data_IF_251200946781
#
_entry.id   IF_251200946781
#
_cell.length_a   1.000
_cell.length_b   1.000
_cell.length_c   1.000
_cell.angle_alpha   90.00
_cell.angle_beta   90.00
_cell.angle_gamma   90.00
#
_symmetry.space_group_name_H-M   'P 1'
#
loop_
_entity.id
_entity.type
_entity.pdbx_description
1 polymer ?
#
# COMPACT_ATOMS: atom_id res chain seq x y z
N UNK A 1 -11.72 -2.54 11.72
CA UNK A 1 -10.73 -1.52 11.72
C UNK A 1 -9.73 -2.23 12.02
N UNK A 2 -9.11 -3.17 11.47
CA UNK A 2 -7.82 -3.76 11.31
C UNK A 2 -7.43 -4.02 9.78
N UNK A 3 -6.66 -3.36 9.57
CA UNK A 3 -6.37 -3.49 8.13
C UNK A 3 -5.50 -2.81 7.12
N UNK A 4 -4.27 -2.39 7.71
CA UNK A 4 -3.05 -2.03 7.19
C UNK A 4 -1.70 -2.68 7.53
N UNK A 5 -0.89 -2.76 6.58
CA UNK A 5 0.19 -3.76 7.34
C UNK A 5 0.98 -3.15 8.15
N UNK A 6 1.19 -2.08 8.09
CA UNK A 6 1.88 -1.30 9.61
C UNK A 6 1.82 -1.95 10.53
N UNK A 7 0.63 -2.75 10.51
CA UNK A 7 0.56 -3.14 11.94
C UNK A 7 1.06 -4.56 12.47
N UNK A 8 1.19 -5.09 11.54
CA UNK A 8 2.16 -6.37 11.67
C UNK A 8 3.17 -6.91 12.45
N UNK A 9 3.38 -7.53 13.09
CA UNK A 9 4.56 -7.44 14.20
C UNK A 9 5.24 -8.33 13.31
N UNK A 10 6.71 -7.78 13.20
CA UNK A 10 7.63 -8.19 12.43
C UNK A 10 8.62 -9.38 13.61
N UNK A 11 8.48 -10.57 13.45
CA UNK A 11 8.45 -11.45 14.10
C UNK A 11 9.76 -11.83 13.88
N UNK A 12 10.72 -12.78 14.58
CA UNK A 12 11.58 -13.38 14.06
C UNK A 12 12.12 -14.79 13.33
N UNK A 13 10.51 -15.05 13.10
CA UNK A 13 10.35 -16.60 12.60
C UNK A 13 10.10 -16.38 11.17
N UNK A 14 9.89 -15.43 11.07
CA UNK A 14 9.51 -14.79 9.18
C UNK A 14 11.02 -14.73 8.70
N UNK A 15 11.75 -16.02 8.17
CA UNK A 15 12.77 -16.09 7.00
C UNK A 15 12.77 -16.74 6.10
N UNK A 16 13.78 -16.89 4.85
CA UNK A 16 13.95 -17.73 3.82
C UNK A 16 13.57 -19.17 4.16
N UNK A 17 13.69 -19.99 5.18
CA UNK A 17 12.96 -21.06 5.52
C UNK A 17 11.27 -21.05 5.35
N UNK A 18 10.89 -20.17 6.12
CA UNK A 18 9.37 -19.92 6.60
C UNK A 18 8.45 -19.36 5.31
N UNK A 19 9.31 -18.70 4.76
CA UNK A 19 8.60 -17.60 3.68
C UNK A 19 9.11 -17.92 2.56
N UNK A 20 8.34 -18.44 1.40
CA UNK A 20 8.87 -18.75 -0.17
C UNK A 20 8.49 -17.35 -0.71
N UNK A 21 9.90 -16.58 -0.51
CA UNK A 21 10.23 -15.26 -0.99
C UNK A 21 10.01 -15.10 -2.88
N UNK A 22 10.68 -15.93 -2.81
CA UNK A 22 11.07 -16.09 -4.62
C UNK A 22 9.36 -15.70 -5.16
N UNK A 23 8.61 -16.66 -4.60
CA UNK A 23 7.04 -17.29 -5.05
C UNK A 23 6.17 -15.64 -4.48
N UNK A 24 6.87 -15.01 -3.79
CA UNK A 24 5.91 -13.55 -2.59
C UNK A 24 6.58 -12.70 -3.85
N UNK A 25 7.50 -12.53 -3.93
CA UNK A 25 7.96 -11.38 -5.41
C UNK A 25 7.23 -11.70 -6.67
N UNK A 26 7.08 -12.96 -6.90
CA UNK A 26 6.05 -13.22 -8.27
C UNK A 26 7.71 -13.23 -9.13
N UNK A 27 9.03 -13.58 -9.20
CA UNK A 27 9.96 -13.75 -10.15
C UNK A 27 9.73 -14.30 -10.67
N UNK A 28 9.36 -15.14 -10.93
CA UNK A 28 8.89 -16.27 -11.76
C UNK A 28 7.93 -16.49 -13.22
N UNK A 29 7.23 -15.06 -12.92
CA UNK A 29 6.14 -14.26 -13.36
C UNK A 29 6.78 -13.16 -14.13
N UNK A 30 7.71 -12.64 -13.73
CA UNK A 30 8.49 -11.56 -14.14
C UNK A 30 7.52 -9.92 -13.13
N UNK A 31 6.98 -10.23 -12.38
CA UNK A 31 6.38 -9.19 -11.24
C UNK A 31 7.08 -8.03 -10.33
N UNK A 32 8.31 -8.98 -10.10
CA UNK A 32 9.67 -7.97 -9.36
C UNK A 32 10.64 -8.49 -9.84
N UNK A 33 12.19 -8.20 -9.58
CA UNK A 33 13.13 -8.90 -9.78
C UNK A 33 13.56 -9.44 -8.33
N UNK A 34 14.36 -10.29 -8.71
CA UNK A 34 15.26 -11.42 -7.30
C UNK A 34 15.91 -10.58 -6.30
N UNK A 35 15.01 -10.16 -5.40
CA UNK A 35 15.51 -9.03 -4.28
C UNK A 35 15.93 -9.92 -2.99
N UNK A 36 17.09 -9.76 -2.18
CA UNK A 36 17.32 -10.23 -0.97
C UNK A 36 16.28 -10.47 -0.19
N UNK A 37 16.07 -11.30 0.22
CA UNK A 37 15.00 -11.39 1.49
C UNK A 37 15.71 -10.12 3.05
N UNK A 38 13.67 -9.34 2.71
CA UNK A 38 13.86 -8.13 3.80
C UNK A 38 12.64 -8.83 4.53
N UNK A 39 12.74 -8.32 5.82
CA UNK A 39 11.77 -9.36 7.22
C UNK A 39 10.25 -7.91 6.94
N UNK A 40 11.09 -6.56 6.90
CA UNK A 40 10.46 -5.42 7.05
C UNK A 40 9.22 -5.46 5.58
N UNK A 41 9.71 -5.51 4.41
CA UNK A 41 9.07 -5.77 3.35
C UNK A 41 8.32 -6.66 3.16
N UNK A 42 8.43 -8.16 3.57
CA UNK A 42 7.30 -9.22 3.32
C UNK A 42 6.58 -8.81 4.41
N UNK A 43 6.91 -8.16 5.98
CA UNK A 43 5.56 -8.18 6.92
C UNK A 43 5.06 -6.92 6.52
N UNK A 44 5.63 -5.73 5.92
CA UNK A 44 4.59 -4.16 5.86
C UNK A 44 4.80 -4.18 4.74
N UNK A 45 5.13 -4.60 3.48
CA UNK A 45 4.89 -4.22 2.56
C UNK A 45 4.28 -3.33 1.76
N UNK A 46 2.98 -2.60 1.82
CA UNK A 46 1.67 -2.05 1.85
C UNK A 46 2.84 -0.41 2.18
N UNK A 47 3.45 -0.46 3.16
CA UNK A 47 4.50 1.23 3.13
C UNK A 47 5.29 1.10 1.88
N UNK A 48 5.65 0.69 1.08
CA UNK A 48 7.02 0.92 0.39
C UNK A 48 6.43 0.86 -1.19
N UNK A 49 6.99 1.78 -2.19
CA UNK A 49 6.06 2.00 -3.31
C UNK A 49 6.66 0.76 -4.18
N UNK A 50 7.13 -0.11 -4.05
CA UNK A 50 7.43 -1.58 -5.12
C UNK A 50 6.00 -2.48 -4.91
N UNK A 51 5.40 -1.96 -4.07
CA UNK A 51 4.50 -3.38 -3.49
C UNK A 51 3.53 -2.48 -3.02
N UNK A 52 3.09 -1.52 -2.04
CA UNK A 52 1.88 -0.79 -2.03
C UNK A 52 2.62 0.72 -3.26
N UNK A 53 0.67 1.17 -2.95
CA UNK A 53 0.74 2.81 -3.23
C UNK A 53 -0.05 3.38 -1.75
N UNK A 54 0.67 2.93 -0.73
CA UNK A 54 0.09 3.51 0.52
C UNK A 54 -1.73 3.98 0.42
N UNK A 55 -2.06 4.72 1.16
CA UNK A 55 -3.65 5.10 1.38
C UNK A 55 -4.29 5.58 0.69
N UNK A 56 -3.68 5.56 -0.66
CA UNK A 56 -4.36 6.24 -1.99
C UNK A 56 -4.81 4.41 -2.74
N UNK A 57 -4.40 3.78 -3.00
CA UNK A 57 -4.75 2.70 -3.44
C UNK A 57 -5.53 1.61 -2.00
N UNK A 58 -5.20 1.27 -1.32
CA UNK A 58 -5.72 0.31 0.20
C UNK A 58 -7.08 0.97 0.40
N UNK A 59 -7.16 1.83 1.48
CA UNK A 59 -8.12 2.23 2.02
C UNK A 59 -9.01 3.18 1.52
N UNK A 60 -8.37 3.85 0.71
CA UNK A 60 -9.19 4.98 0.28
C UNK A 60 -10.48 5.16 -1.11
N UNK A 61 -9.46 3.93 -2.19
CA UNK A 61 -10.69 3.55 -2.93
C UNK A 61 -11.96 2.85 -2.43
N UNK A 62 -12.31 2.00 -1.52
CA UNK A 62 -13.08 1.56 -1.10
C UNK A 62 -14.01 2.68 -0.65
N UNK A 63 -14.12 3.95 -0.07
CA UNK A 63 -14.38 4.83 0.13
C UNK A 63 -14.70 5.61 -0.95
N UNK A 64 -14.22 5.96 -1.70
CA UNK A 64 -14.70 6.73 -3.11
C UNK A 64 -15.78 5.44 -3.53
N UNK A 65 -15.54 4.43 -4.12
CA UNK A 65 -16.26 3.40 -4.75
C UNK A 65 -17.93 3.33 -3.90
N UNK A 66 -17.80 3.54 -2.89
CA UNK A 66 -19.12 3.96 -2.24
C UNK A 66 -19.68 5.22 -1.97
N UNK A 67 -19.04 5.72 -2.16
CA UNK A 67 -19.45 7.52 -2.07
C UNK A 67 -19.88 7.60 -3.89
N UNK A 68 -19.12 6.90 -4.85
CA UNK A 68 -19.62 7.01 -6.37
C UNK A 68 -20.84 6.83 -6.52
N UNK A 69 -21.04 5.00 -5.64
CA UNK A 69 -22.57 4.35 -5.68
C UNK A 69 -23.53 5.12 -5.53
N UNK A 70 -23.52 5.73 -4.12
CA UNK A 70 -24.45 6.34 -3.08
C UNK A 70 -24.74 7.58 -4.07
N UNK A 71 -23.75 7.84 -4.45
CA UNK A 71 -23.86 9.63 -5.16
C UNK A 71 -24.42 9.65 -7.52
N UNK A 72 -24.25 8.41 -7.40
CA UNK A 72 -24.45 8.27 -9.38
C UNK A 72 -23.56 8.90 -9.72
N UNK A 73 -22.43 9.07 -9.07
CA UNK A 73 -21.32 10.28 -9.74
C UNK A 73 -20.54 9.45 -10.82
N UNK A 74 -20.03 9.83 -11.65
CA UNK A 74 -18.86 8.76 -12.38
C UNK A 74 -17.64 9.36 -13.03
N UNK A 75 -16.71 9.80 -13.40
CA UNK A 75 -15.85 10.36 -13.69
C UNK A 75 -15.88 11.84 -13.04
N UNK A 76 -14.62 12.15 -12.76
CA UNK A 76 -14.47 13.49 -11.95
C UNK A 76 -13.81 14.35 -13.50
N UNK A 77 -14.33 15.51 -13.82
CA UNK A 77 -13.61 16.40 -14.70
C UNK A 77 -12.18 16.89 -14.36
N UNK A 78 -11.62 16.85 -13.20
CA UNK A 78 -10.48 17.63 -12.75
C UNK A 78 -9.95 17.07 -11.40
N UNK A 79 -9.12 16.25 -11.04
CA UNK A 79 -8.61 15.99 -9.48
C UNK A 79 -7.38 16.43 -9.22
N UNK A 80 -7.19 17.04 -8.13
CA UNK A 80 -5.72 17.47 -7.36
C UNK A 80 -5.64 16.50 -6.54
N UNK A 81 -4.19 16.27 -6.19
CA UNK A 81 -4.26 14.83 -4.96
C UNK A 81 -2.83 15.96 -4.27
N UNK A 82 -2.49 15.60 -3.04
CA UNK A 82 -1.38 15.99 -2.09
C UNK A 82 -1.62 15.07 -1.00
N UNK A 83 -0.11 14.81 -0.65
CA UNK A 83 -0.06 14.17 0.65
C UNK A 83 1.52 13.74 0.90
N UNK A 84 1.72 13.46 1.89
CA UNK A 84 3.35 13.03 2.43
C UNK A 84 3.21 12.26 3.59
N UNK A 85 4.56 12.00 4.24
CA UNK A 85 4.54 11.73 5.56
C UNK A 85 4.61 12.58 6.41
N UNK A 86 3.78 12.79 7.18
CA UNK A 86 3.81 14.00 8.33
C UNK A 86 4.11 13.73 10.05
N UNK A 87 3.52 12.24 9.88
CA UNK A 87 3.50 12.19 11.30
C UNK A 87 4.31 10.79 11.68
N UNK A 88 4.09 9.68 10.56
CA UNK A 88 4.49 8.31 10.79
C UNK A 88 6.29 8.06 10.34
N UNK A 89 7.15 8.67 11.00
CA UNK A 89 8.86 8.40 10.61
C UNK A 89 9.28 7.17 10.68
N UNK A 90 8.37 6.05 10.34
CA UNK A 90 8.90 4.63 10.29
C UNK A 90 9.70 4.01 9.29
N UNK A 91 10.54 4.94 8.01
CA UNK A 91 11.21 4.57 7.20
C UNK A 91 10.44 4.00 5.73
N UNK A 92 8.99 4.36 6.00
CA UNK A 92 8.12 3.96 4.59
C UNK A 92 8.50 4.76 4.14
N UNK A 93 7.82 4.05 2.83
CA UNK A 93 8.15 5.59 1.99
C UNK A 93 6.88 5.99 0.99
N UNK A 94 6.00 5.26 1.38
CA UNK A 94 4.17 5.85 0.86
C UNK A 94 4.13 6.46 1.91
N UNK A 95 3.23 8.08 1.46
CA UNK A 95 2.48 8.54 2.33
C UNK A 95 1.64 8.39 3.33
N UNK A 96 1.63 8.87 4.40
CA UNK A 96 0.99 8.80 5.90
C UNK A 96 -0.68 9.61 5.88
N UNK A 97 -0.16 10.46 5.25
CA UNK A 97 -1.66 11.41 4.75
C UNK A 97 -1.79 11.74 3.54
N UNK A 98 -3.14 11.37 2.80
CA UNK A 98 -3.21 11.51 1.33
C UNK A 98 -4.69 12.47 1.35
N UNK A 99 -4.29 13.48 0.36
CA UNK A 99 -5.71 14.16 0.34
C UNK A 99 -6.24 14.09 -0.78
N UNK A 100 -7.62 13.80 -2.00
CA UNK A 100 -7.72 14.10 -2.86
C UNK A 100 -9.48 15.37 -3.02
N UNK A 101 -8.89 16.35 -4.00
CA UNK A 101 -10.18 16.84 -4.41
C UNK A 101 -10.40 16.77 -5.68
N UNK A 102 -11.50 16.24 -6.10
CA UNK A 102 -12.19 16.23 -6.88
C UNK A 102 -13.55 16.81 -7.37
N UNK A 103 -13.57 17.11 -8.80
CA UNK A 103 -14.80 18.39 -9.31
C UNK A 103 -15.49 17.17 -10.42
N UNK A 104 -16.42 16.91 -10.24
CA UNK A 104 -17.78 15.85 -11.06
C UNK A 104 -18.97 16.52 -11.72
#
# INVERSE_FOLDING_TARGET
LGGMSRHNVITKEMTPQSVDWKRWLGVEEGLAPDLPFDRATFGQWRCYWPFGYGMYSDLFVHRVSAMLKATGLKYPGRVVGGGGIFLEYDDREVTDVASIIADF
#
